data_IF_038490277755
#
_entry.id   IF_038490277755
#
_cell.length_a   1.000
_cell.length_b   1.000
_cell.length_c   1.000
_cell.angle_alpha   90.00
_cell.angle_beta   90.00
_cell.angle_gamma   90.00
#
_symmetry.space_group_name_H-M   'P 1'
#
loop_
_entity.id
_entity.type
_entity.pdbx_description
1 polymer ?
#
# COMPACT_ATOMS: atom_id res chain seq x y z
N UNK A 1 32.76 -10.49 -38.54
CA UNK A 1 31.49 -11.42 -37.99
C UNK A 1 31.21 -10.33 -36.72
N UNK A 2 31.98 -10.08 -35.97
CA UNK A 2 31.45 -9.16 -34.79
C UNK A 2 30.65 -7.54 -35.01
N UNK A 3 30.73 -7.35 -36.20
CA UNK A 3 30.38 -5.66 -36.87
C UNK A 3 28.70 -6.35 -36.74
N UNK A 4 28.71 -7.59 -37.43
CA UNK A 4 27.06 -7.44 -37.52
C UNK A 4 26.11 -8.18 -36.77
N UNK A 5 26.69 -8.38 -35.56
CA UNK A 5 26.22 -8.79 -34.28
C UNK A 5 25.77 -7.21 -33.80
N UNK A 6 26.74 -6.21 -33.57
CA UNK A 6 26.26 -4.84 -33.31
C UNK A 6 24.90 -4.28 -34.09
N UNK A 7 24.58 -4.44 -35.12
CA UNK A 7 23.86 -3.83 -35.80
C UNK A 7 22.54 -4.72 -35.33
N UNK A 8 22.71 -5.65 -34.97
CA UNK A 8 20.91 -6.70 -34.44
C UNK A 8 21.17 -5.51 -32.97
N UNK A 9 22.13 -5.93 -32.17
CA UNK A 9 22.15 -5.68 -30.87
C UNK A 9 21.17 -4.27 -31.16
N UNK A 10 21.54 -3.60 -31.15
CA UNK A 10 21.18 -1.51 -31.25
C UNK A 10 19.66 -1.51 -32.38
N UNK A 11 19.17 -2.53 -32.73
CA UNK A 11 17.92 -2.99 -33.69
C UNK A 11 16.76 -3.25 -32.22
N UNK A 12 17.78 -4.51 -31.60
CA UNK A 12 16.42 -4.69 -30.33
C UNK A 12 16.23 -3.70 -29.47
N UNK A 13 17.30 -2.93 -28.67
CA UNK A 13 16.83 -1.97 -28.10
C UNK A 13 15.88 -0.55 -28.43
N UNK A 14 15.86 -0.67 -30.07
CA UNK A 14 15.17 0.58 -30.29
C UNK A 14 13.32 -0.15 -30.34
N UNK A 15 13.05 -1.40 -29.81
CA UNK A 15 11.52 -1.60 -30.02
C UNK A 15 11.38 -1.91 -27.99
N UNK A 16 11.97 -1.67 -27.33
CA UNK A 16 11.39 -1.34 -25.84
C UNK A 16 10.67 -0.02 -25.97
N UNK A 17 9.40 -0.02 -26.07
CA UNK A 17 8.46 0.43 -25.69
C UNK A 17 8.29 1.37 -24.52
N UNK A 18 7.71 2.31 -23.98
CA UNK A 18 7.60 2.84 -22.67
C UNK A 18 7.11 2.09 -22.02
N UNK A 19 7.65 1.31 -20.98
CA UNK A 19 7.16 0.97 -19.83
C UNK A 19 5.96 1.84 -19.13
N UNK A 20 4.82 1.46 -19.11
CA UNK A 20 3.75 2.34 -18.56
C UNK A 20 3.92 1.70 -16.89
N UNK A 21 4.08 1.94 -15.93
CA UNK A 21 3.51 1.64 -14.32
C UNK A 21 2.70 1.28 -14.07
N UNK A 22 1.17 0.82 -13.75
CA UNK A 22 -0.15 0.82 -13.19
C UNK A 22 0.28 1.54 -11.93
N UNK A 23 -0.35 2.22 -11.83
CA UNK A 23 -0.45 2.44 -10.47
C UNK A 23 -1.08 1.57 -9.52
N UNK A 24 -0.85 1.12 -8.44
CA UNK A 24 -1.17 0.21 -7.67
C UNK A 24 -2.44 0.97 -7.09
N UNK A 25 -3.57 0.15 -6.62
CA UNK A 25 -4.68 -0.13 -5.68
C UNK A 25 -4.51 0.25 -4.60
N UNK A 26 -4.43 1.58 -3.83
CA UNK A 26 -3.97 1.38 -2.39
C UNK A 26 -5.03 1.07 -1.11
N UNK A 27 -4.27 0.67 -0.21
CA UNK A 27 -5.33 0.18 0.99
C UNK A 27 -6.08 1.66 1.00
N UNK A 28 -7.22 1.12 2.30
CA UNK A 28 -8.31 2.65 2.03
C UNK A 28 -8.07 2.59 3.73
N UNK A 29 -7.99 3.62 4.37
CA UNK A 29 -8.12 4.02 5.95
C UNK A 29 -9.32 4.74 6.37
N UNK A 30 -10.22 4.94 7.19
CA UNK A 30 -10.66 5.65 7.68
C UNK A 30 -10.10 6.66 8.85
N UNK A 31 -9.82 7.69 8.99
CA UNK A 31 -9.55 8.51 9.83
C UNK A 31 -10.17 9.58 10.26
N UNK A 32 -10.67 10.03 11.52
CA UNK A 32 -11.24 11.29 11.65
C UNK A 32 -12.41 11.38 11.19
N UNK A 33 -12.86 10.05 10.82
CA UNK A 33 -14.52 10.09 9.97
C UNK A 33 -14.59 10.58 8.90
N UNK A 34 -13.10 10.71 8.25
CA UNK A 34 -12.73 10.45 6.64
C UNK A 34 -12.37 9.32 5.99
N UNK A 35 -12.90 9.33 4.88
CA UNK A 35 -11.84 7.76 3.77
C UNK A 35 -10.77 8.73 3.22
N UNK A 36 -9.56 7.86 3.72
CA UNK A 36 -8.25 8.59 3.30
C UNK A 36 -7.34 7.75 2.32
N UNK A 37 -6.75 7.62 1.38
CA UNK A 37 -5.77 6.82 0.87
C UNK A 37 -4.53 6.15 2.05
N UNK A 38 -4.38 5.20 2.09
CA UNK A 38 -3.04 4.49 3.22
C UNK A 38 -2.11 4.61 2.05
N UNK A 39 -0.92 5.03 1.99
CA UNK A 39 0.49 4.82 0.99
C UNK A 39 1.43 3.62 1.71
N UNK A 40 0.65 2.91 2.75
CA UNK A 40 1.28 1.81 3.30
C UNK A 40 0.79 0.50 3.36
N UNK A 41 1.34 -0.69 3.87
CA UNK A 41 1.11 -1.88 2.89
C UNK A 41 1.11 -2.71 4.45
N UNK A 42 0.36 -2.22 5.57
CA UNK A 42 0.70 -3.15 6.76
C UNK A 42 0.28 -3.92 7.13
N UNK A 43 -0.47 -5.10 5.67
CA UNK A 43 -0.49 -6.10 5.86
C UNK A 43 0.48 -7.31 5.71
N UNK A 44 1.55 -6.37 4.58
CA UNK A 44 2.59 -7.59 4.39
C UNK A 44 2.95 -7.96 5.71
N UNK A 45 3.23 -7.80 6.79
CA UNK A 45 3.89 -8.13 7.69
C UNK A 45 3.33 -9.75 8.01
N UNK A 46 2.05 -9.75 7.92
CA UNK A 46 1.41 -10.98 8.87
C UNK A 46 1.55 -12.04 7.07
N UNK A 47 1.80 -11.29 6.56
CA UNK A 47 1.49 -12.19 4.78
C UNK A 47 2.96 -12.42 4.38
N UNK A 48 3.84 -12.12 5.23
CA UNK A 48 5.83 -12.51 4.77
C UNK A 48 5.57 -13.86 6.03
N UNK A 49 5.00 -14.42 6.59
CA UNK A 49 5.01 -15.60 7.41
C UNK A 49 4.61 -16.85 6.56
N UNK A 50 5.42 -18.12 6.39
CA UNK A 50 4.88 -18.96 5.05
C UNK A 50 3.45 -19.81 5.64
N UNK A 51 3.14 -19.85 6.92
CA UNK A 51 1.83 -20.17 7.20
C UNK A 51 0.78 -19.59 6.99
N UNK A 52 0.60 -18.21 7.40
CA UNK A 52 -0.48 -17.18 6.63
C UNK A 52 -0.26 -17.38 5.83
N UNK A 53 0.79 -17.38 4.72
CA UNK A 53 0.91 -16.94 3.13
C UNK A 53 0.32 -18.19 2.42
N UNK A 54 0.29 -18.81 3.16
CA UNK A 54 -0.32 -20.79 2.54
C UNK A 54 -1.90 -20.89 2.73
N UNK A 55 -2.37 -19.93 4.02
CA UNK A 55 -3.53 -20.28 4.40
C UNK A 55 -4.33 -19.31 3.41
N UNK A 56 -3.47 -18.02 3.24
CA UNK A 56 -4.17 -16.68 2.22
C UNK A 56 -4.28 -17.19 1.03
N UNK A 57 -3.31 -17.91 0.27
CA UNK A 57 -3.34 -18.68 -0.98
C UNK A 57 -4.16 -19.85 -1.55
N UNK A 58 -4.19 -20.32 -0.51
CA UNK A 58 -5.27 -21.37 -0.42
C UNK A 58 -6.52 -20.86 0.05
N UNK A 59 -7.06 -20.31 0.51
CA UNK A 59 -7.81 -19.66 0.23
C UNK A 59 -8.64 -18.73 -0.98
N UNK A 60 -7.64 -18.06 -1.04
CA UNK A 60 -7.46 -16.69 -2.42
C UNK A 60 -8.20 -17.48 -3.43
N UNK A 61 -7.43 -18.40 -4.06
CA UNK A 61 -6.93 -19.19 -5.08
C UNK A 61 -7.82 -18.49 -6.07
N UNK A 62 -8.34 -18.74 -7.42
CA UNK A 62 -9.04 -17.64 -8.40
C UNK A 62 -9.62 -16.68 -8.22
N UNK A 63 -9.96 -16.26 -7.07
CA UNK A 63 -10.34 -14.62 -6.05
C UNK A 63 -9.45 -13.39 -6.31
N UNK A 64 -8.25 -13.98 -6.46
CA UNK A 64 -6.81 -12.96 -6.87
C UNK A 64 -7.51 -12.12 -8.16
N UNK A 65 -7.85 -12.34 -8.88
CA UNK A 65 -8.01 -11.63 -9.84
C UNK A 65 -6.60 -11.65 -10.87
N UNK A 66 -6.93 -10.94 -11.92
CA UNK A 66 -5.90 -10.55 -13.30
C UNK A 66 -5.58 -9.13 -13.32
N UNK A 67 -5.80 -8.43 -12.30
CA UNK A 67 -5.79 -7.28 -12.43
C UNK A 67 -4.11 -6.41 -12.54
N UNK A 68 -3.80 -5.96 -13.17
CA UNK A 68 -2.32 -5.41 -12.83
C UNK A 68 -1.76 -3.91 -12.06
N UNK A 69 -3.13 -3.34 -11.87
CA UNK A 69 -2.90 -2.12 -10.54
C UNK A 69 -3.22 -3.01 -9.17
N UNK A 70 -3.86 -4.82 -8.98
CA UNK A 70 -4.07 -4.93 -7.81
C UNK A 70 -2.91 -6.34 -7.96
N UNK A 71 -1.89 -6.28 -8.02
CA UNK A 71 -0.80 -7.24 -8.36
C UNK A 71 -0.84 -8.18 -6.85
N UNK A 72 -0.60 -7.13 -5.81
CA UNK A 72 -1.19 -7.81 -4.52
C UNK A 72 -2.00 -8.77 -4.75
N UNK A 73 -3.10 -8.89 -5.40
CA UNK A 73 -4.56 -9.60 -5.74
C UNK A 73 -5.34 -8.92 -4.53
N UNK A 74 -5.05 -8.27 -3.59
CA UNK A 74 -5.71 -7.88 -2.38
C UNK A 74 -5.80 -6.09 -2.27
N UNK A 75 -6.99 -5.69 -1.90
CA UNK A 75 -7.08 -4.07 -1.03
C UNK A 75 -7.31 -4.70 0.41
N UNK A 76 -6.55 -3.99 1.96
CA UNK A 76 -7.06 -3.99 2.78
C UNK A 76 -7.77 -2.65 3.23
N UNK A 77 -8.66 -2.81 3.53
CA UNK A 77 -9.55 -1.55 4.14
C UNK A 77 -9.36 -1.05 5.70
N UNK A 78 -9.06 -0.15 6.50
CA UNK A 78 -8.23 -0.21 7.78
C UNK A 78 -9.20 0.70 8.50
N UNK A 79 -8.91 0.96 9.79
CA UNK A 79 -9.73 2.11 10.28
C UNK A 79 -8.59 2.43 11.81
N UNK A 80 -8.18 3.41 11.69
CA UNK A 80 -7.90 4.34 13.23
C UNK A 80 -9.04 4.64 14.25
N UNK A 81 -9.18 4.47 15.25
CA UNK A 81 -10.07 4.13 16.09
C UNK A 81 -9.74 5.00 17.65
N UNK A 82 -9.56 5.96 17.58
CA UNK A 82 -8.71 6.62 18.84
C UNK A 82 -7.05 6.53 18.37
N UNK A 83 -6.56 5.49 19.16
CA UNK A 83 -5.53 5.53 19.00
C UNK A 83 -4.77 3.75 18.26
N UNK A 84 -5.76 3.27 18.09
CA UNK A 84 -5.88 1.21 17.60
C UNK A 84 -5.90 1.99 16.01
N UNK A 85 -5.04 1.17 15.36
CA UNK A 85 -4.94 1.05 14.27
C UNK A 85 -5.53 -0.57 13.78
N UNK A 86 -7.29 -0.88 12.95
CA UNK A 86 -8.08 -1.50 13.08
C UNK A 86 -7.79 -2.31 11.84
N UNK A 87 -7.83 -3.07 11.19
CA UNK A 87 -7.87 -4.02 10.03
C UNK A 87 -9.59 -4.22 10.33
N UNK A 88 -9.94 -3.37 9.06
CA UNK A 88 -11.57 -3.84 9.11
C UNK A 88 -12.63 -4.93 8.13
N UNK A 89 -11.40 -5.30 6.87
CA UNK A 89 -11.59 -6.28 6.00
C UNK A 89 -10.47 -6.16 4.86
N UNK A 90 -10.21 -7.42 4.40
CA UNK A 90 -9.35 -7.43 3.11
C UNK A 90 -10.13 -7.88 2.05
N UNK A 91 -10.17 -7.30 1.07
CA UNK A 91 -11.14 -7.55 -0.46
C UNK A 91 -9.85 -8.27 -1.40
N UNK A 92 -10.20 -9.34 -1.70
CA UNK A 92 -9.50 -9.78 -3.00
C UNK A 92 -9.93 -9.61 -3.98
N UNK A 93 -8.83 -9.09 -5.32
CA UNK A 93 -9.07 -9.01 -6.23
C UNK A 93 -10.05 -7.78 -6.80
N UNK A 94 -9.81 -6.69 -6.05
CA UNK A 94 -10.70 -5.55 -5.86
C UNK A 94 -10.90 -4.74 -7.05
N UNK A 95 -10.46 -5.05 -8.45
CA UNK A 95 -10.70 -4.50 -9.53
C UNK A 95 -11.90 -5.53 -10.17
N UNK A 96 -12.66 -6.49 -9.25
CA UNK A 96 -13.31 -7.54 -9.92
C UNK A 96 -14.92 -6.67 -10.17
N UNK A 97 -15.60 -7.34 -10.45
CA UNK A 97 -16.93 -6.08 -10.50
C UNK A 97 -17.68 -6.78 -9.35
N UNK A 98 -17.66 -7.97 -8.06
CA UNK A 98 -18.07 -7.98 -7.63
C UNK A 98 -17.10 -8.67 -6.34
N UNK A 99 -16.02 -7.93 -6.04
CA UNK A 99 -14.92 -9.01 -5.31
C UNK A 99 -15.24 -9.09 -3.72
N UNK A 100 -14.94 -10.66 -3.44
CA UNK A 100 -15.38 -11.24 -2.30
C UNK A 100 -14.53 -10.50 -1.27
N UNK A 101 -15.33 -10.83 0.24
CA UNK A 101 -13.95 -10.33 1.27
C UNK A 101 -13.54 -11.44 1.80
N UNK A 102 -12.18 -11.41 1.99
CA UNK A 102 -11.85 -12.84 3.16
C UNK A 102 -12.01 -12.68 4.32
N UNK A 103 -12.69 -13.91 4.63
CA UNK A 103 -12.51 -14.12 5.73
C UNK A 103 -11.68 -13.80 6.96
N UNK A 104 -11.20 -12.79 7.79
CA UNK A 104 -9.79 -12.58 8.76
C UNK A 104 -9.37 -13.41 9.26
N UNK A 105 -10.32 -14.61 9.88
CA UNK A 105 -9.89 -15.78 10.17
C UNK A 105 -8.78 -16.62 9.62
N UNK A 106 -8.81 -16.35 8.31
CA UNK A 106 -7.87 -17.32 7.22
C UNK A 106 -6.15 -16.32 7.59
N UNK A 107 -6.45 -15.16 7.63
CA UNK A 107 -4.88 -14.21 8.14
C UNK A 107 -5.22 -14.54 9.75
N UNK A 108 -5.51 -14.49 10.57
CA UNK A 108 -5.75 -14.11 12.43
C UNK A 108 -6.97 -15.27 12.65
N UNK A 109 -6.52 -16.49 12.82
CA UNK A 109 -6.98 -17.36 13.32
C UNK A 109 -7.63 -17.40 14.61
N UNK A 110 -8.77 -16.95 14.92
CA UNK A 110 -9.63 -16.93 16.82
C UNK A 110 -9.91 -15.36 17.05
N UNK A 111 -9.51 -14.37 15.94
CA UNK A 111 -9.79 -13.07 16.07
C UNK A 111 -11.35 -12.49 14.99
N UNK A 112 -11.86 -11.76 16.01
CA UNK A 112 -12.99 -11.50 15.55
C UNK A 112 -12.57 -10.09 14.51
N UNK A 113 -13.47 -10.03 13.71
CA UNK A 113 -13.35 -8.44 13.23
C UNK A 113 -13.93 -7.40 13.79
N UNK A 114 -13.53 -6.08 13.52
CA UNK A 114 -11.97 -5.69 13.46
C UNK A 114 -11.25 -6.02 13.73
N UNK A 115 -9.69 -6.38 13.35
CA UNK A 115 -8.77 -7.11 14.03
C UNK A 115 -7.79 -6.32 14.42
N UNK A 116 -7.16 -5.81 15.59
CA UNK A 116 -6.45 -5.01 16.32
C UNK A 116 -4.79 -5.32 15.40
N UNK A 117 -4.15 -4.32 15.01
CA UNK A 117 -3.18 -4.23 13.80
C UNK A 117 -1.50 -4.35 14.89
N UNK A 118 -1.71 -4.82 15.90
CA UNK A 118 -0.47 -5.23 16.89
C UNK A 118 0.91 -5.45 16.57
N UNK A 119 0.69 -6.05 15.15
CA UNK A 119 2.14 -6.75 14.37
C UNK A 119 2.61 -4.87 13.86
N UNK A 120 1.78 -4.09 13.43
CA UNK A 120 2.67 -2.77 12.96
C UNK A 120 3.09 -1.89 13.85
N UNK A 121 4.58 -1.40 13.59
CA UNK A 121 5.12 -0.60 14.19
C UNK A 121 5.70 0.11 13.07
N UNK A 122 6.32 1.70 13.25
CA UNK A 122 7.04 2.25 12.58
C UNK A 122 6.00 3.24 12.32
N UNK A 123 6.29 3.86 10.41
CA UNK A 123 5.71 4.79 10.21
C UNK A 123 4.73 4.66 9.03
N UNK A 124 3.59 5.37 8.85
CA UNK A 124 2.64 5.02 8.10
C UNK A 124 2.14 6.36 7.47
N UNK A 125 2.01 6.41 5.81
CA UNK A 125 1.53 7.73 5.70
C UNK A 125 0.22 7.42 5.02
N UNK A 126 -0.36 8.73 5.41
CA UNK A 126 -1.75 8.86 4.72
C UNK A 126 -2.21 9.90 4.17
N UNK A 127 -2.82 9.65 2.96
CA UNK A 127 -3.42 10.94 1.98
C UNK A 127 -4.86 11.16 2.30
N UNK A 128 -4.96 12.70 2.60
CA UNK A 128 -6.42 12.74 3.18
C UNK A 128 -6.90 13.39 2.32
N UNK A 129 -8.14 13.42 2.00
CA UNK A 129 -9.25 13.50 0.90
C UNK A 129 -8.59 14.97 0.48
N UNK A 130 -8.43 15.43 -0.81
CA UNK A 130 -8.49 17.29 -1.44
C UNK A 130 -9.40 17.71 -0.61
N UNK A 131 -9.17 19.14 0.50
CA UNK A 131 -10.25 19.60 0.33
C UNK A 131 -10.70 20.64 -0.81
N UNK A 132 -11.81 20.41 -1.05
CA UNK A 132 -12.46 21.32 -2.19
C UNK A 132 -12.27 22.68 -1.61
N UNK A 133 -10.87 23.30 -2.25
CA UNK A 133 -11.12 24.89 -2.22
C UNK A 133 -11.03 25.61 -3.87
N UNK A 134 -12.05 26.45 -3.89
CA UNK A 134 -12.38 27.30 -5.21
C UNK A 134 -11.02 27.44 -5.38
N UNK A 135 -9.50 27.52 -5.29
CA UNK A 135 -8.12 27.34 -6.40
C UNK A 135 -8.19 26.30 -7.34
N UNK A 136 -7.80 26.49 -8.30
CA UNK A 136 -7.45 25.57 -9.51
C UNK A 136 -6.61 24.46 -9.06
N UNK A 137 -6.19 24.10 -7.94
CA UNK A 137 -4.84 23.21 -7.32
C UNK A 137 -5.78 22.96 -5.63
N UNK A 138 -6.09 22.19 -6.28
CA UNK A 138 -6.64 21.69 -4.33
C UNK A 138 -4.83 21.13 -4.31
N UNK A 139 -4.86 21.32 -2.52
CA UNK A 139 -3.57 21.24 -2.26
C UNK A 139 -3.72 19.75 -1.41
N UNK A 140 -2.96 18.37 -1.50
CA UNK A 140 -2.56 17.28 -0.77
C UNK A 140 -2.06 17.27 0.33
N UNK A 141 -2.83 17.16 1.28
CA UNK A 141 -2.62 16.58 2.61
C UNK A 141 -2.30 15.62 2.92
N UNK A 142 -1.03 14.99 3.59
CA UNK A 142 -0.63 13.85 4.19
C UNK A 142 -0.82 14.08 5.90
N UNK A 143 -0.71 13.01 6.42
CA UNK A 143 -0.18 12.81 8.06
C UNK A 143 0.55 11.36 7.99
N UNK A 144 1.51 12.01 8.45
CA UNK A 144 2.16 10.98 9.15
C UNK A 144 2.13 10.46 10.58
N UNK A 145 1.77 9.31 10.56
CA UNK A 145 1.19 7.97 11.81
C UNK A 145 2.74 7.46 12.22
N UNK A 146 3.42 7.48 13.43
CA UNK A 146 4.06 6.68 14.09
C UNK A 146 3.41 5.64 15.35
N UNK A 147 3.48 4.20 14.64
CA UNK A 147 2.97 3.22 15.47
C UNK A 147 4.02 2.51 16.33
N UNK A 148 3.27 2.36 17.56
CA UNK A 148 4.05 0.85 18.69
C UNK A 148 3.16 -0.31 18.73
N UNK A 149 3.20 -1.55 18.30
CA UNK A 149 2.27 -2.52 17.98
C UNK A 149 0.52 -1.85 17.86
N UNK A 150 0.72 -1.67 16.62
CA UNK A 150 -0.88 -0.81 16.08
C UNK A 150 -1.08 0.22 17.29
N UNK A 151 -0.21 1.32 18.10
CA UNK A 151 -0.83 2.20 19.01
C UNK A 151 -0.31 3.26 18.13
N UNK A 152 -1.18 4.25 17.48
CA UNK A 152 -0.39 5.67 17.29
C UNK A 152 0.42 6.41 18.36
N UNK A 153 1.89 6.40 18.76
CA UNK A 153 2.63 7.06 19.28
C UNK A 153 2.80 8.69 19.51
N UNK A 154 2.95 8.88 17.96
CA UNK A 154 2.50 10.07 17.54
C UNK A 154 1.60 10.26 15.85
N UNK A 155 1.73 11.78 15.83
CA UNK A 155 0.79 12.02 14.52
C UNK A 155 1.48 13.44 14.07
N UNK A 156 1.46 13.81 13.03
CA UNK A 156 2.21 14.63 12.20
C UNK A 156 1.49 15.33 10.64
N UNK A 157 1.02 16.14 10.54
CA UNK A 157 0.83 16.63 9.00
C UNK A 157 1.91 17.25 8.30
N UNK A 158 1.80 16.46 7.25
CA UNK A 158 2.57 16.64 6.03
C UNK A 158 2.08 17.43 4.75
N UNK A 159 2.94 18.26 4.14
CA UNK A 159 2.63 19.19 2.62
C UNK A 159 3.12 18.19 2.12
N UNK A 160 3.12 18.05 0.56
CA UNK A 160 3.59 17.10 -0.73
C UNK A 160 5.30 17.55 -0.58
N UNK A 161 6.05 18.75 -0.23
CA UNK A 161 7.14 19.07 -0.70
C UNK A 161 8.13 18.69 1.18
N UNK A 162 7.07 18.25 2.07
CA UNK A 162 7.57 17.94 2.84
C UNK A 162 7.92 16.38 2.95
N UNK A 163 6.38 16.12 2.22
CA UNK A 163 6.82 14.27 2.15
C UNK A 163 8.15 13.79 0.88
N UNK A 164 7.91 14.72 -0.18
CA UNK A 164 9.40 14.64 -1.07
C UNK A 164 10.64 14.86 -0.41
N UNK A 165 10.82 16.08 0.32
CA UNK A 165 12.24 16.02 1.05
C UNK A 165 12.54 14.82 1.78
N UNK A 166 11.57 14.36 2.92
CA UNK A 166 11.68 13.17 3.49
C UNK A 166 11.90 11.93 2.74
N UNK A 167 11.53 11.23 1.35
CA UNK A 167 11.75 10.51 0.45
C UNK A 167 13.33 10.48 0.19
N UNK A 168 13.16 11.78 -0.34
CA UNK A 168 14.89 11.50 -1.09
C UNK A 168 16.20 11.50 -0.06
N UNK A 169 15.84 12.21 1.40
CA UNK A 169 16.32 11.84 2.56
C UNK A 169 16.66 10.63 2.87
N UNK A 170 15.80 9.67 2.84
CA UNK A 170 15.49 7.48 2.59
C UNK A 170 16.79 7.18 1.90
N UNK A 171 16.79 8.08 0.74
CA UNK A 171 17.14 7.17 -0.83
C UNK A 171 18.94 7.61 -0.50
N UNK A 172 19.19 8.74 0.12
CA UNK A 172 20.93 9.19 0.29
C UNK A 172 21.27 8.67 1.32
N UNK A 173 21.74 7.67 1.44
CA UNK A 173 22.40 7.52 2.92
C UNK A 173 23.60 8.25 3.04
N UNK A 174 23.55 8.95 4.02
CA UNK A 174 25.05 10.17 4.26
C UNK A 174 26.56 9.23 4.33
N UNK A 175 27.13 10.10 3.57
CA UNK A 175 28.78 9.30 3.18
C UNK A 175 29.06 9.10 4.67
N UNK A 176 29.16 7.56 5.23
CA UNK A 176 29.86 7.90 6.57
C UNK A 176 31.53 8.18 6.14
N UNK A 177 31.84 9.08 7.46
CA UNK A 177 33.31 9.63 7.72
C UNK A 177 34.29 8.63 7.78
#
# INVERSE_FOLDING_TARGET
MIRRIAGVLLSVLAWAGPAHATDQLPDIIQIDDQQATLLAEPLSGPLDDPATWKRFVAHAGSALGNCSANWRGYRADWRLDGQQLLLDRVVLGACNNAPPTLPLDVLFPGQPAPVPAVWVDGELIVELPATATTAAHASITYVLLRLRRGQVVSRETLTEEKLRARRNATVSPRPVP
#
